data_IF_460008093954
#
_entry.id   IF_460008093954
#
_cell.length_a   1.000
_cell.length_b   1.000
_cell.length_c   1.000
_cell.angle_alpha   90.00
_cell.angle_beta   90.00
_cell.angle_gamma   90.00
#
_symmetry.space_group_name_H-M   'P 1'
#
loop_
_entity.id
_entity.type
_entity.pdbx_description
1 polymer ?
#
# COMPACT_ATOMS: atom_id res chain seq x y z
N UNK A 1 24.64 34.63 -8.90
CA UNK A 1 24.23 33.73 -8.31
C UNK A 1 22.82 33.92 -8.64
N UNK A 2 22.19 32.51 -7.80
CA UNK A 2 20.52 32.69 -8.30
C UNK A 2 19.81 32.88 -6.42
N UNK A 3 18.84 33.96 -6.69
CA UNK A 3 17.95 34.34 -5.22
C UNK A 3 17.04 33.14 -5.13
N UNK A 4 16.58 32.78 -4.00
CA UNK A 4 15.45 31.81 -3.74
C UNK A 4 14.04 32.28 -4.40
N UNK A 5 14.15 33.42 -5.43
CA UNK A 5 12.69 33.77 -5.71
C UNK A 5 13.23 33.28 -7.55
N UNK A 6 14.48 32.91 -7.73
CA UNK A 6 14.67 32.45 -9.08
C UNK A 6 15.44 33.62 -10.18
N UNK A 7 15.44 34.98 -9.50
CA UNK A 7 16.10 35.66 -10.53
C UNK A 7 17.71 35.07 -10.63
N UNK A 8 18.15 35.98 -11.73
CA UNK A 8 19.99 36.06 -11.74
C UNK A 8 20.50 37.21 -11.12
N UNK A 9 21.23 37.03 -10.01
CA UNK A 9 21.75 38.56 -10.27
C UNK A 9 23.19 37.79 -10.60
N UNK A 10 23.87 38.79 -12.06
CA UNK A 10 25.04 38.10 -12.04
C UNK A 10 25.63 39.58 -11.67
N UNK A 11 26.61 38.72 -11.09
CA UNK A 11 28.21 39.96 -10.46
C UNK A 11 28.79 39.28 -11.08
N UNK A 12 29.36 40.24 -12.25
CA UNK A 12 31.02 39.99 -12.98
C UNK A 12 32.09 39.26 -11.71
N UNK A 13 32.81 38.08 -12.20
CA UNK A 13 34.07 37.81 -11.40
C UNK A 13 35.08 37.83 -12.39
N UNK A 14 35.86 38.79 -12.26
CA UNK A 14 37.04 38.44 -12.52
C UNK A 14 38.25 37.39 -11.59
N UNK A 15 38.64 36.37 -12.34
CA UNK A 15 39.69 35.49 -11.39
C UNK A 15 40.63 35.72 -12.00
N UNK A 16 41.88 36.41 -11.63
CA UNK A 16 43.07 35.41 -12.15
C UNK A 16 43.77 34.58 -11.91
N UNK A 17 43.92 33.21 -12.66
CA UNK A 17 44.83 32.66 -12.71
C UNK A 17 46.04 32.46 -13.11
N UNK A 18 47.25 32.36 -12.36
CA UNK A 18 48.21 32.85 -12.24
C UNK A 18 48.98 31.33 -13.12
N UNK A 19 50.07 32.00 -13.71
CA UNK A 19 50.80 30.38 -14.46
C UNK A 19 51.73 30.30 -12.93
N UNK A 20 51.60 28.89 -13.37
CA UNK A 20 52.95 27.96 -12.10
C UNK A 20 54.19 28.55 -13.11
N UNK A 21 55.23 28.56 -12.01
CA UNK A 21 56.33 28.49 -12.42
C UNK A 21 57.34 27.93 -13.19
N UNK A 22 56.78 26.26 -12.83
CA UNK A 22 57.42 25.08 -13.84
C UNK A 22 56.40 24.78 -14.65
N UNK A 23 55.52 25.84 -15.14
CA UNK A 23 54.94 25.55 -16.33
C UNK A 23 55.41 25.78 -17.64
N UNK A 24 55.29 24.85 -18.33
CA UNK A 24 55.81 25.20 -20.47
C UNK A 24 55.01 26.57 -20.67
N UNK A 25 54.25 26.64 -20.49
CA UNK A 25 52.92 28.00 -20.91
C UNK A 25 51.73 28.64 -20.27
N UNK A 26 51.22 29.55 -20.67
CA UNK A 26 49.95 29.59 -20.37
C UNK A 26 48.72 28.48 -20.63
N UNK A 27 47.60 28.42 -19.61
CA UNK A 27 46.50 27.89 -20.03
C UNK A 27 45.97 28.03 -21.78
N UNK A 28 45.43 27.08 -22.01
CA UNK A 28 44.95 26.95 -24.01
C UNK A 28 43.59 27.51 -23.65
N UNK A 29 43.51 28.53 -24.28
CA UNK A 29 41.76 29.28 -24.37
C UNK A 29 41.25 28.26 -25.13
N UNK A 30 40.38 27.30 -25.35
CA UNK A 30 39.25 26.77 -26.47
C UNK A 30 38.30 27.76 -26.31
N UNK A 31 37.76 27.43 -27.64
CA UNK A 31 36.57 28.14 -27.79
C UNK A 31 35.54 27.08 -28.23
N UNK A 32 34.36 27.10 -27.48
CA UNK A 32 33.51 25.96 -27.35
C UNK A 32 31.89 26.64 -27.21
N UNK A 33 31.12 26.49 -27.76
CA UNK A 33 29.80 26.86 -27.78
C UNK A 33 29.67 28.96 -27.76
N UNK A 34 30.99 29.19 -27.91
CA UNK A 34 30.68 30.69 -28.18
C UNK A 34 31.67 31.61 -26.85
N UNK A 35 32.31 30.56 -26.07
CA UNK A 35 32.79 30.73 -25.03
C UNK A 35 34.42 30.62 -24.77
N UNK A 36 34.98 31.45 -24.41
CA UNK A 36 36.62 31.57 -24.26
C UNK A 36 36.90 30.88 -23.10
N UNK A 37 37.42 29.09 -23.05
CA UNK A 37 37.31 28.66 -21.81
C UNK A 37 38.99 28.26 -21.63
N UNK A 38 39.48 29.27 -20.41
CA UNK A 38 41.26 28.69 -20.48
C UNK A 38 41.05 26.74 -19.70
N UNK A 39 42.06 26.11 -20.47
CA UNK A 39 41.54 24.75 -19.97
C UNK A 39 43.31 24.57 -19.98
N UNK A 40 43.53 24.18 -19.00
CA UNK A 40 44.83 23.37 -18.17
C UNK A 40 45.48 22.12 -19.01
N UNK A 41 46.57 21.91 -18.98
CA UNK A 41 46.95 20.19 -19.45
C UNK A 41 48.44 20.19 -19.01
N UNK A 42 48.49 18.80 -18.87
CA UNK A 42 49.68 18.35 -18.69
C UNK A 42 50.30 17.54 -19.58
N UNK A 43 51.45 17.56 -20.41
CA UNK A 43 52.03 16.28 -20.98
C UNK A 43 53.16 15.56 -20.63
N UNK A 44 53.03 14.08 -20.60
CA UNK A 44 54.65 13.38 -20.66
C UNK A 44 55.43 12.78 -21.47
N UNK A 45 56.25 14.03 -22.18
CA UNK A 45 56.99 13.51 -23.00
C UNK A 45 58.49 13.67 -22.55
N UNK A 46 58.58 12.33 -23.84
CA UNK A 46 60.33 11.62 -23.68
C UNK A 46 61.00 11.55 -24.94
N UNK A 47 62.05 11.51 -25.11
CA UNK A 47 62.82 11.65 -26.33
C UNK A 47 63.70 10.39 -26.13
N UNK A 48 63.27 9.41 -27.30
CA UNK A 48 64.19 8.05 -27.64
C UNK A 48 65.55 8.10 -27.85
N UNK A 49 66.32 7.53 -27.06
CA UNK A 49 67.67 7.74 -27.20
C UNK A 49 68.45 7.56 -28.70
N UNK A 50 67.46 6.61 -29.64
CA UNK A 50 67.80 6.36 -30.84
C UNK A 50 67.21 7.80 -31.81
N UNK A 51 66.77 8.50 -31.33
CA UNK A 51 66.20 10.03 -32.07
C UNK A 51 66.89 11.30 -31.42
N UNK A 52 67.37 11.09 -30.19
CA UNK A 52 67.98 11.96 -29.75
C UNK A 52 68.99 12.97 -30.16
N UNK A 53 70.39 12.62 -30.96
CA UNK A 53 71.05 12.96 -31.97
C UNK A 53 70.22 13.88 -33.40
N UNK A 54 68.99 13.28 -33.21
CA UNK A 54 68.52 14.37 -34.31
C UNK A 54 67.96 15.01 -34.05
N UNK A 55 67.00 15.17 -33.04
CA UNK A 55 66.65 16.19 -32.18
C UNK A 55 67.18 17.27 -31.43
N UNK A 56 68.43 16.85 -30.92
CA UNK A 56 69.49 18.11 -30.49
C UNK A 56 70.04 18.41 -31.53
N UNK A 57 70.41 17.53 -33.06
CA UNK A 57 71.24 18.36 -34.16
C UNK A 57 69.94 19.08 -34.79
N UNK A 58 68.72 19.07 -34.70
CA UNK A 58 67.24 20.36 -35.56
C UNK A 58 67.36 20.83 -34.75
N UNK A 59 66.90 20.87 -33.55
CA UNK A 59 66.39 21.84 -32.83
C UNK A 59 67.12 22.86 -31.71
N UNK A 60 68.17 21.68 -31.50
CA UNK A 60 69.09 22.43 -30.04
C UNK A 60 68.81 21.70 -28.84
N UNK A 61 67.69 21.51 -28.31
CA UNK A 61 67.48 20.61 -26.85
C UNK A 61 66.39 20.89 -26.83
N UNK A 62 65.86 20.18 -25.18
CA UNK A 62 64.45 20.12 -24.85
C UNK A 62 63.99 20.99 -24.89
N UNK A 63 64.34 21.90 -24.46
CA UNK A 63 63.53 23.81 -23.88
C UNK A 63 63.32 24.20 -25.16
N UNK A 64 63.63 24.02 -26.14
CA UNK A 64 64.00 24.60 -27.63
C UNK A 64 62.59 23.55 -28.44
N UNK A 65 62.44 22.26 -28.01
CA UNK A 65 61.79 21.51 -28.90
C UNK A 65 60.21 22.09 -27.95
N UNK A 66 60.28 21.84 -26.58
CA UNK A 66 58.90 22.22 -25.95
C UNK A 66 57.99 23.34 -26.17
N UNK A 67 59.32 24.74 -26.37
CA UNK A 67 59.02 26.08 -27.17
C UNK A 67 58.73 26.17 -28.31
N UNK A 68 59.26 25.67 -29.82
CA UNK A 68 58.70 25.76 -30.44
C UNK A 68 58.31 24.72 -31.21
N UNK A 69 58.12 23.35 -31.02
CA UNK A 69 57.37 22.72 -31.23
C UNK A 69 55.83 21.71 -30.48
N UNK A 70 56.45 21.50 -29.50
CA UNK A 70 55.06 20.75 -28.72
C UNK A 70 54.29 21.92 -28.25
N UNK A 71 55.14 22.55 -27.52
CA UNK A 71 53.79 24.15 -26.58
C UNK A 71 53.11 24.39 -27.82
N UNK A 72 53.31 25.05 -29.25
CA UNK A 72 52.14 25.38 -30.59
C UNK A 72 51.65 24.58 -30.97
N UNK A 73 51.86 23.14 -31.16
CA UNK A 73 51.26 21.65 -31.81
C UNK A 73 50.20 21.39 -30.93
N UNK A 74 50.95 21.53 -29.23
CA UNK A 74 49.64 21.12 -28.56
C UNK A 74 48.25 21.64 -28.31
N UNK A 75 48.51 23.29 -28.60
CA UNK A 75 47.10 24.34 -28.05
C UNK A 75 46.92 24.45 -29.17
N UNK A 76 47.43 23.90 -30.13
CA UNK A 76 47.03 24.28 -31.96
C UNK A 76 45.40 22.50 -31.87
N UNK A 77 46.20 22.01 -31.43
CA UNK A 77 45.67 20.39 -31.27
C UNK A 77 44.46 20.71 -30.60
N UNK A 78 44.66 21.31 -29.09
CA UNK A 78 43.51 21.03 -28.42
C UNK A 78 42.60 22.20 -28.16
N UNK A 79 42.77 23.13 -29.33
CA UNK A 79 42.05 24.24 -29.44
C UNK A 79 41.25 23.50 -30.87
N UNK A 80 41.52 22.83 -31.94
CA UNK A 80 40.93 22.45 -33.00
C UNK A 80 40.09 21.21 -32.50
N UNK A 81 40.64 19.96 -31.38
CA UNK A 81 39.53 19.31 -30.91
C UNK A 81 38.42 19.56 -30.21
N UNK A 82 38.54 20.61 -29.15
CA UNK A 82 37.62 21.37 -28.57
C UNK A 82 36.72 21.86 -28.97
N UNK A 83 37.23 22.73 -30.17
CA UNK A 83 36.21 23.34 -31.33
C UNK A 83 35.81 22.53 -32.69
N UNK A 84 35.98 20.87 -32.48
CA UNK A 84 35.04 20.17 -33.69
C UNK A 84 33.93 18.91 -32.98
N UNK A 85 33.88 18.09 -33.26
CA UNK A 85 32.92 17.12 -32.86
C UNK A 85 33.92 15.63 -32.26
N UNK A 86 33.19 15.29 -30.98
CA UNK A 86 33.54 14.28 -30.35
C UNK A 86 32.51 13.07 -30.45
N UNK A 87 32.78 12.26 -30.55
CA UNK A 87 32.26 10.59 -30.25
C UNK A 87 32.12 10.21 -28.69
N UNK A 88 30.88 10.40 -28.20
CA UNK A 88 30.21 10.50 -26.72
C UNK A 88 29.16 9.18 -26.91
N UNK A 89 28.89 8.33 -25.80
CA UNK A 89 27.93 7.29 -25.74
C UNK A 89 27.05 7.97 -25.83
N UNK A 90 25.71 7.64 -26.34
CA UNK A 90 24.18 7.66 -26.19
C UNK A 90 23.96 7.85 -24.53
N UNK A 91 23.26 9.23 -24.31
CA UNK A 91 22.86 8.43 -22.77
C UNK A 91 21.33 7.89 -23.05
N UNK A 92 20.69 7.62 -23.88
CA UNK A 92 19.27 7.11 -23.96
C UNK A 92 19.31 5.65 -25.26
N UNK A 93 20.53 5.56 -25.05
CA UNK A 93 21.22 3.85 -26.05
C UNK A 93 22.22 3.78 -25.45
N UNK A 94 22.96 3.34 -24.16
CA UNK A 94 24.15 3.20 -24.11
C UNK A 94 24.28 1.52 -24.82
N UNK A 95 25.66 1.96 -25.09
CA UNK A 95 26.20 1.01 -26.25
C UNK A 95 26.34 1.78 -27.73
N UNK A 96 25.60 2.39 -28.05
CA UNK A 96 25.17 3.50 -29.47
C UNK A 96 26.68 4.53 -29.09
N UNK A 97 27.97 5.02 -29.75
CA UNK A 97 28.66 5.97 -30.20
C UNK A 97 28.40 6.79 -31.23
N UNK A 98 27.66 8.13 -30.93
CA UNK A 98 27.06 8.82 -31.76
C UNK A 98 28.35 10.31 -31.70
N UNK A 99 28.31 10.96 -33.19
CA UNK A 99 29.45 12.27 -33.09
C UNK A 99 28.44 13.42 -33.33
N UNK A 100 28.71 14.26 -31.78
CA UNK A 100 27.79 15.44 -32.02
C UNK A 100 29.73 16.88 -31.77
N UNK A 101 28.44 18.07 -31.69
CA UNK A 101 29.62 19.27 -31.59
C UNK A 101 29.97 19.31 -30.38
N UNK A 102 30.92 19.11 -29.69
CA UNK A 102 31.50 19.48 -28.75
C UNK A 102 30.98 20.66 -27.61
N UNK A 103 30.53 20.36 -26.55
CA UNK A 103 29.72 21.27 -25.62
C UNK A 103 30.74 21.56 -24.53
N UNK A 104 30.34 22.81 -23.80
CA UNK A 104 31.21 23.57 -22.44
C UNK A 104 31.69 22.23 -21.49
N UNK A 105 30.40 21.86 -21.39
CA UNK A 105 30.25 20.43 -20.17
C UNK A 105 30.99 19.39 -20.84
N UNK A 106 31.22 18.93 -21.62
CA UNK A 106 31.89 17.94 -22.09
C UNK A 106 33.49 17.85 -22.00
N UNK A 107 33.86 19.43 -21.58
CA UNK A 107 34.95 19.25 -20.95
C UNK A 107 35.33 18.79 -19.28
N UNK A 108 34.51 18.41 -19.43
CA UNK A 108 34.14 17.92 -17.76
C UNK A 108 33.51 16.39 -17.50
N UNK A 109 32.33 16.34 -18.32
CA UNK A 109 32.04 15.02 -18.39
C UNK A 109 32.50 13.95 -19.51
N UNK A 110 32.94 14.26 -20.56
CA UNK A 110 33.48 13.41 -21.46
C UNK A 110 35.51 13.71 -21.63
N UNK A 111 35.83 13.87 -20.83
CA UNK A 111 36.99 14.36 -20.61
C UNK A 111 37.86 12.97 -20.96
N UNK A 112 37.67 12.09 -21.06
CA UNK A 112 38.55 11.24 -21.39
C UNK A 112 38.37 10.64 -22.35
N UNK A 113 37.28 10.79 -23.83
CA UNK A 113 37.29 10.65 -24.77
C UNK A 113 37.97 12.09 -25.88
N UNK A 114 38.41 13.11 -25.15
CA UNK A 114 38.72 14.38 -25.44
C UNK A 114 40.24 13.68 -24.96
N UNK A 115 40.58 13.46 -23.81
CA UNK A 115 42.24 13.02 -23.79
C UNK A 115 42.82 11.91 -24.91
N UNK A 116 41.66 10.73 -24.99
CA UNK A 116 42.52 9.86 -26.19
C UNK A 116 42.50 10.23 -27.16
N UNK A 117 41.59 11.54 -27.77
CA UNK A 117 41.59 12.15 -29.25
C UNK A 117 42.49 12.93 -29.25
N UNK A 118 43.11 13.50 -28.50
CA UNK A 118 44.62 14.77 -28.65
C UNK A 118 45.32 13.77 -28.45
N UNK A 119 45.42 12.40 -27.44
CA UNK A 119 46.71 11.88 -27.47
C UNK A 119 46.96 10.88 -28.96
N UNK A 120 45.48 10.26 -29.64
CA UNK A 120 45.99 9.56 -30.63
C UNK A 120 46.55 11.10 -31.74
N UNK A 121 46.44 12.26 -32.10
CA UNK A 121 46.59 12.90 -33.01
C UNK A 121 48.27 13.10 -32.77
N UNK A 122 48.47 13.69 -31.25
CA UNK A 122 49.61 14.78 -30.59
C UNK A 122 51.00 13.45 -30.68
N UNK A 123 50.63 12.21 -30.59
CA UNK A 123 51.22 10.99 -30.91
C UNK A 123 51.65 11.00 -32.05
N UNK A 124 50.90 11.16 -33.27
CA UNK A 124 51.03 11.44 -34.49
C UNK A 124 51.82 12.10 -35.17
N UNK A 125 51.75 13.46 -34.24
CA UNK A 125 52.29 14.62 -34.89
C UNK A 125 54.03 14.21 -33.94
N UNK A 126 53.94 14.02 -32.49
CA UNK A 126 55.16 14.24 -31.94
C UNK A 126 56.56 13.29 -32.48
N UNK A 127 55.95 12.48 -32.87
CA UNK A 127 57.14 10.91 -33.78
C UNK A 127 57.50 11.85 -34.84
N UNK A 128 56.86 12.46 -35.55
CA UNK A 128 57.72 13.49 -37.17
C UNK A 128 58.84 14.26 -36.19
N UNK A 129 58.47 14.59 -35.26
CA UNK A 129 59.34 15.78 -34.32
C UNK A 129 60.30 14.68 -33.69
N UNK A 130 60.58 13.24 -33.45
CA UNK A 130 61.18 12.96 -32.88
C UNK A 130 61.44 12.53 -31.26
N UNK A 131 59.99 13.04 -31.07
CA UNK A 131 59.47 13.16 -29.70
C UNK A 131 58.24 12.17 -29.30
N UNK A 132 58.37 11.27 -28.13
CA UNK A 132 57.46 10.24 -28.06
C UNK A 132 56.87 11.03 -26.53
N UNK A 133 55.30 11.35 -27.03
CA UNK A 133 54.06 11.42 -26.01
C UNK A 133 53.96 10.21 -25.79
N UNK A 134 54.18 10.50 -23.85
CA UNK A 134 53.40 9.17 -23.13
C UNK A 134 52.31 9.22 -22.96
N UNK A 135 51.54 10.61 -22.07
CA UNK A 135 50.23 10.72 -22.19
C UNK A 135 50.07 12.58 -22.17
N UNK A 136 48.54 12.68 -22.19
CA UNK A 136 48.35 13.74 -22.13
C UNK A 136 46.73 13.83 -20.98
N UNK A 137 47.01 14.75 -19.84
CA UNK A 137 46.07 15.09 -19.13
C UNK A 137 45.36 16.51 -19.18
N UNK A 138 44.42 16.67 -19.78
CA UNK A 138 43.54 17.73 -19.30
C UNK A 138 43.61 18.29 -17.45
N UNK A 139 43.44 19.58 -17.44
CA UNK A 139 43.43 20.23 -16.04
C UNK A 139 42.19 20.57 -16.06
N UNK A 140 41.88 20.94 -14.70
CA UNK A 140 39.91 21.56 -14.57
C UNK A 140 40.00 22.59 -15.55
N UNK A 141 39.31 22.62 -16.20
CA UNK A 141 38.71 24.02 -16.67
C UNK A 141 37.76 25.12 -15.75
N UNK A 142 38.33 25.88 -16.44
CA UNK A 142 37.55 27.52 -15.78
C UNK A 142 36.52 27.53 -16.33
N UNK A 143 34.83 27.00 -16.02
CA UNK A 143 33.88 27.27 -16.86
C UNK A 143 33.17 28.22 -16.65
N UNK A 144 32.77 29.11 -16.74
CA UNK A 144 31.98 30.12 -16.20
C UNK A 144 30.76 30.13 -15.53
N UNK A 145 30.05 30.28 -14.19
CA UNK A 145 29.28 29.87 -13.45
C UNK A 145 27.72 29.48 -13.85
N UNK A 146 27.51 30.66 -14.76
CA UNK A 146 26.58 30.56 -15.26
C UNK A 146 25.44 29.29 -16.26
N UNK A 147 27.27 28.79 -17.09
CA UNK A 147 26.34 27.50 -17.29
C UNK A 147 26.41 26.46 -15.99
N UNK A 148 27.04 26.53 -15.19
CA UNK A 148 26.67 25.36 -14.00
C UNK A 148 25.51 26.01 -13.10
N UNK A 149 25.13 26.97 -13.07
CA UNK A 149 23.75 27.37 -12.70
C UNK A 149 22.33 26.50 -12.91
N UNK A 150 22.81 26.22 -13.93
CA UNK A 150 21.68 25.49 -15.08
C UNK A 150 21.46 24.04 -15.04
N UNK A 151 23.16 23.73 -14.92
CA UNK A 151 23.19 22.29 -14.58
C UNK A 151 22.79 22.02 -13.31
N UNK A 152 22.95 22.47 -12.17
CA UNK A 152 22.69 22.70 -10.80
C UNK A 152 21.26 22.54 -10.62
N UNK A 153 20.56 23.36 -11.00
CA UNK A 153 19.06 23.21 -11.09
C UNK A 153 18.09 22.23 -12.06
N UNK A 154 19.36 21.68 -13.03
CA UNK A 154 18.94 20.03 -13.57
C UNK A 154 18.86 19.03 -12.36
N UNK A 155 20.01 18.75 -12.14
CA UNK A 155 20.67 18.08 -11.13
C UNK A 155 19.72 18.50 -9.74
N UNK A 156 19.56 19.33 -9.74
CA UNK A 156 18.29 19.81 -8.15
C UNK A 156 16.94 19.07 -8.80
N UNK A 157 16.21 19.22 -9.81
CA UNK A 157 15.15 18.91 -9.80
C UNK A 157 14.98 17.35 -10.17
N UNK A 158 16.05 17.04 -10.73
CA UNK A 158 16.51 15.34 -10.74
C UNK A 158 16.38 14.39 -9.16
N UNK A 159 17.14 15.09 -8.31
CA UNK A 159 17.12 14.70 -7.18
C UNK A 159 15.84 14.69 -6.56
N UNK A 160 14.79 15.77 -6.24
CA UNK A 160 13.97 15.86 -6.00
C UNK A 160 12.69 15.51 -6.31
N UNK A 161 12.78 14.96 -8.10
CA UNK A 161 11.47 14.53 -8.39
C UNK A 161 12.28 12.55 -8.00
N UNK A 162 13.33 12.32 -7.83
CA UNK A 162 13.52 11.17 -7.22
C UNK A 162 12.91 10.89 -5.75
N UNK A 163 13.17 12.36 -5.02
CA UNK A 163 13.11 12.33 -3.98
C UNK A 163 11.44 12.11 -3.46
N UNK A 164 10.62 12.60 -4.62
CA UNK A 164 9.02 12.28 -4.47
C UNK A 164 8.63 10.90 -4.93
N UNK A 165 9.08 10.27 -5.47
CA UNK A 165 8.70 8.95 -6.08
C UNK A 165 9.06 8.36 -5.00
N UNK A 166 10.20 8.27 -4.32
CA UNK A 166 10.26 7.53 -3.08
C UNK A 166 9.45 7.59 -2.07
N UNK A 167 8.84 9.21 -1.68
CA UNK A 167 8.09 9.79 -0.95
C UNK A 167 6.62 8.84 -1.11
N UNK A 168 6.52 8.99 -2.52
CA UNK A 168 5.14 8.66 -2.89
C UNK A 168 5.20 6.92 -2.82
N UNK A 169 5.83 6.47 -3.17
CA UNK A 169 6.09 4.57 -2.68
C UNK A 169 6.16 4.40 -1.45
N UNK A 170 6.80 4.86 -0.09
CA UNK A 170 6.61 5.21 1.10
C UNK A 170 5.19 5.38 1.26
N UNK A 171 4.44 6.77 1.52
CA UNK A 171 3.24 6.33 1.17
C UNK A 171 2.45 5.81 1.00
N UNK A 172 2.30 5.06 -0.63
CA UNK A 172 1.64 4.11 -0.95
C UNK A 172 1.67 2.88 -0.25
N UNK A 173 3.10 2.28 0.38
CA UNK A 173 3.15 1.34 1.68
C UNK A 173 2.16 1.59 2.91
N UNK A 174 2.52 2.70 2.87
CA UNK A 174 1.56 3.12 4.52
C UNK A 174 0.34 2.83 4.32
N UNK A 175 -0.32 3.87 3.45
CA UNK A 175 -2.16 3.16 3.02
C UNK A 175 -2.02 1.79 3.16
N UNK A 176 -1.16 1.23 2.06
CA UNK A 176 -1.40 -0.06 2.27
C UNK A 176 -1.36 -0.84 3.65
N UNK A 177 -0.30 -0.76 4.40
CA UNK A 177 0.01 -1.36 5.65
C UNK A 177 -1.40 -0.64 6.44
N UNK A 178 -1.86 -0.04 6.32
CA UNK A 178 -2.94 0.66 7.14
C UNK A 178 -4.92 -0.05 6.79
N UNK A 179 -4.69 -0.04 5.27
CA UNK A 179 -5.96 -0.90 5.05
C UNK A 179 -5.87 -2.06 5.22
N UNK A 180 -4.09 -3.19 5.24
CA UNK A 180 -4.41 -3.95 5.76
C UNK A 180 -4.62 -4.70 7.30
N UNK A 181 -3.99 -3.45 8.21
CA UNK A 181 -4.43 -3.23 9.40
C UNK A 181 -5.99 -2.85 9.83
N UNK A 182 -6.59 -2.06 9.30
CA UNK A 182 -7.90 -1.93 9.14
C UNK A 182 -9.04 -3.15 8.39
N UNK A 183 -8.42 -4.16 8.13
CA UNK A 183 -8.93 -5.58 7.24
C UNK A 183 -8.76 -6.41 8.71
N UNK A 184 -7.30 -6.62 8.68
CA UNK A 184 -7.32 -7.22 9.64
C UNK A 184 -8.41 -7.35 11.59
N UNK A 185 -8.81 -5.70 11.81
CA UNK A 185 -9.28 -4.98 12.93
C UNK A 185 -10.66 -5.25 12.55
N UNK A 186 -11.91 -5.75 11.37
CA UNK A 186 -12.18 -5.78 11.18
C UNK A 186 -13.15 -7.50 11.32
N UNK A 187 -12.15 -8.41 11.11
CA UNK A 187 -11.52 -9.62 10.77
C UNK A 187 -12.46 -9.93 12.41
N UNK A 188 -11.96 -10.04 13.24
CA UNK A 188 -13.21 -10.53 14.45
C UNK A 188 -14.60 -10.55 14.21
N UNK A 189 -14.94 -9.32 13.57
CA UNK A 189 -16.29 -9.02 12.99
C UNK A 189 -16.97 -9.93 12.35
N UNK A 190 -16.13 -9.94 11.29
CA UNK A 190 -16.45 -10.88 10.34
C UNK A 190 -16.54 -12.05 10.66
N UNK A 191 -16.07 -13.28 11.24
CA UNK A 191 -15.65 -14.36 11.60
C UNK A 191 -17.01 -14.28 12.77
N UNK A 192 -17.20 -13.49 13.55
CA UNK A 192 -18.30 -13.48 14.23
C UNK A 192 -19.71 -13.63 13.55
N UNK A 193 -19.73 -12.86 12.75
CA UNK A 193 -21.09 -13.06 11.67
C UNK A 193 -21.16 -14.13 10.95
N UNK A 194 -19.50 -14.60 10.72
CA UNK A 194 -20.17 -15.93 9.56
C UNK A 194 -19.80 -17.19 10.66
N UNK A 195 -19.68 -17.14 11.95
CA UNK A 195 -19.80 -17.93 12.95
C UNK A 195 -21.62 -17.93 13.91
N UNK A 196 -22.38 -16.99 13.44
CA UNK A 196 -23.53 -16.71 13.37
C UNK A 196 -24.41 -17.12 12.62
N UNK A 197 -24.07 -17.54 11.22
CA UNK A 197 -24.61 -17.91 10.20
C UNK A 197 -24.30 -19.27 10.18
N UNK A 198 -23.27 -19.89 10.55
CA UNK A 198 -23.20 -21.46 10.64
C UNK A 198 -23.91 -21.96 11.77
N UNK A 199 -23.99 -21.16 12.86
CA UNK A 199 -24.89 -21.68 13.97
C UNK A 199 -26.32 -21.36 14.15
N UNK A 200 -27.02 -20.19 13.08
CA UNK A 200 -27.90 -20.54 12.68
C UNK A 200 -28.52 -21.62 11.90
N UNK A 201 -27.54 -22.06 10.56
CA UNK A 201 -27.57 -23.32 9.51
C UNK A 201 -28.08 -24.69 11.10
N UNK A 202 -26.84 -24.72 11.51
CA UNK A 202 -27.03 -25.91 12.62
C UNK A 202 -27.87 -25.99 13.25
N UNK A 203 -28.55 -25.15 14.03
CA UNK A 203 -29.71 -24.27 14.29
C UNK A 203 -31.48 -25.14 13.66
N UNK A 204 -31.26 -24.79 12.65
CA UNK A 204 -32.54 -25.11 11.78
C UNK A 204 -32.10 -26.55 11.30
N UNK A 205 -31.03 -27.30 10.95
CA UNK A 205 -30.13 -28.61 10.68
C UNK A 205 -31.05 -29.26 12.26
N UNK A 206 -30.70 -28.89 13.54
CA UNK A 206 -30.86 -29.44 14.41
C UNK A 206 -32.50 -29.60 14.94
N UNK A 207 -33.25 -28.77 14.55
CA UNK A 207 -34.62 -28.62 14.68
C UNK A 207 -35.17 -29.58 13.04
N UNK A 208 -34.80 -29.87 12.51
CA UNK A 208 -35.14 -30.66 11.18
C UNK A 208 -34.67 -31.98 12.06
N UNK A 209 -34.00 -32.41 12.70
CA UNK A 209 -33.32 -33.44 12.70
C UNK A 209 -34.31 -34.15 14.23
N UNK A 210 -34.48 -32.91 15.15
CA UNK A 210 -35.85 -33.46 16.08
C UNK A 210 -36.94 -33.41 15.52
N UNK A 211 -37.52 -32.71 14.42
CA UNK A 211 -38.92 -32.80 14.11
C UNK A 211 -38.72 -34.36 13.04
N UNK A 212 -37.61 -34.64 12.84
CA UNK A 212 -37.71 -36.04 12.06
C UNK A 212 -37.77 -37.35 13.25
N UNK A 213 -36.98 -36.87 14.21
CA UNK A 213 -36.90 -38.44 15.14
C UNK A 213 -38.76 -38.21 16.04
N UNK A 214 -39.26 -37.21 15.99
CA UNK A 214 -40.57 -37.07 16.88
C UNK A 214 -41.39 -37.79 15.94
N UNK A 215 -41.30 -37.43 14.81
CA UNK A 215 -42.44 -37.76 13.62
C UNK A 215 -42.08 -39.22 13.83
N UNK A 216 -41.11 -40.20 13.54
CA UNK A 216 -40.47 -41.16 14.19
C UNK A 216 -40.94 -42.23 15.22
N UNK A 217 -41.27 -41.44 16.29
CA UNK A 217 -41.04 -41.57 17.25
C UNK A 217 -42.28 -41.76 17.90
N UNK A 218 -43.54 -40.93 17.07
CA UNK A 218 -44.82 -40.80 17.51
C UNK A 218 -45.45 -42.16 15.93
N UNK A 219 -44.93 -42.54 15.19
CA UNK A 219 -45.31 -43.27 13.97
C UNK A 219 -44.85 -44.74 14.75
N UNK A 220 -44.12 -45.19 15.53
CA UNK A 220 -43.75 -46.38 16.74
C UNK A 220 -44.85 -46.18 17.66
N UNK A 221 -44.46 -45.28 17.90
CA UNK A 221 -45.69 -45.41 19.44
C UNK A 221 -47.09 -45.70 18.66
N UNK A 222 -47.30 -45.04 17.72
CA UNK A 222 -48.54 -45.36 17.05
C UNK A 222 -49.18 -46.85 16.74
N UNK A 223 -47.76 -47.41 16.33
CA UNK A 223 -47.69 -48.90 16.12
C UNK A 223 -47.68 -49.73 17.26
N UNK A 224 -47.22 -49.69 18.32
CA UNK A 224 -46.76 -49.87 19.49
C UNK A 224 -48.53 -50.15 19.73
N UNK A 225 -49.22 -48.93 19.90
CA UNK A 225 -50.46 -48.76 20.61
C UNK A 225 -51.58 -49.64 19.88
N UNK A 226 -51.69 -49.38 18.42
CA UNK A 226 -52.35 -50.25 17.46
C UNK A 226 -52.00 -51.72 17.51
N UNK A 227 -50.77 -51.89 17.69
CA UNK A 227 -50.39 -53.78 18.02
C UNK A 227 -51.23 -54.06 19.32
N UNK A 228 -50.61 -53.03 20.48
CA UNK A 228 -51.23 -53.29 21.49
C UNK A 228 -53.13 -53.40 21.51
N UNK A 229 -54.06 -52.86 20.67
CA UNK A 229 -55.04 -52.83 20.50
C UNK A 229 -55.92 -53.72 19.90
N UNK A 230 -55.11 -54.29 19.53
CA UNK A 230 -55.09 -55.85 18.52
C UNK A 230 -54.86 -56.96 19.33
N UNK A 231 -53.70 -57.25 20.38
CA UNK A 231 -53.63 -57.92 21.34
C UNK A 231 -54.50 -58.24 22.44
N UNK A 232 -54.85 -56.84 23.08
CA UNK A 232 -55.81 -57.19 23.97
C UNK A 232 -57.11 -56.41 23.49
N UNK A 233 -58.48 -57.01 22.93
CA UNK A 233 -59.37 -56.76 22.47
C UNK A 233 -60.10 -55.34 23.38
N UNK A 234 -60.37 -54.67 22.04
CA UNK A 234 -60.73 -53.09 22.22
C UNK A 234 -62.03 -52.78 23.98
N UNK A 235 -62.40 -53.61 24.02
CA UNK A 235 -63.59 -53.70 25.23
C UNK A 235 -63.26 -54.09 26.66
N UNK A 236 -61.91 -54.26 26.59
CA UNK A 236 -61.21 -54.39 28.29
C UNK A 236 -60.84 -53.39 28.51
N UNK A 237 -59.78 -52.47 27.74
CA UNK A 237 -59.27 -51.24 28.14
C UNK A 237 -59.78 -50.15 28.40
N UNK A 238 -61.24 -50.02 28.15
CA UNK A 238 -62.06 -49.12 28.17
C UNK A 238 -62.45 -49.09 29.47
N UNK A 239 -62.92 -50.56 29.74
CA UNK A 239 -63.28 -50.38 31.50
C UNK A 239 -62.06 -50.43 32.39
N UNK A 240 -61.33 -50.98 31.81
CA UNK A 240 -60.41 -50.37 33.06
C UNK A 240 -60.03 -49.10 33.24
N UNK A 241 -59.73 -48.00 32.16
CA UNK A 241 -59.63 -46.94 32.15
C UNK A 241 -61.24 -46.34 33.26
N UNK A 242 -61.78 -46.59 32.66
CA UNK A 242 -63.14 -46.19 33.34
C UNK A 242 -63.02 -47.06 34.90
N UNK A 243 -62.87 -47.97 35.62
CA UNK A 243 -62.59 -47.87 36.99
C UNK A 243 -61.40 -47.22 37.53
N UNK A 244 -60.25 -47.13 37.05
CA UNK A 244 -59.34 -45.83 37.61
C UNK A 244 -59.49 -44.36 37.58
N UNK A 245 -60.64 -43.91 36.92
CA UNK A 245 -61.48 -43.01 36.71
C UNK A 245 -62.09 -42.52 38.10
N UNK A 246 -63.34 -43.30 38.31
CA UNK A 246 -63.77 -44.08 39.91
C UNK A 246 -63.14 -44.11 41.00
N UNK A 247 -61.80 -44.94 40.78
CA UNK A 247 -60.76 -45.10 42.50
C UNK A 247 -60.12 -43.78 42.45
N UNK A 248 -59.83 -43.26 41.45
CA UNK A 248 -59.08 -41.59 41.61
C UNK A 248 -60.54 -40.69 42.23
N UNK A 249 -61.59 -40.42 41.94
CA UNK A 249 -62.74 -40.04 42.22
C UNK A 249 -62.58 -40.00 43.48
N UNK A 250 -63.04 -41.62 43.80
CA UNK A 250 -63.24 -42.01 45.46
C UNK A 250 -62.12 -41.79 46.73
N UNK A 251 -61.14 -41.34 46.07
CA UNK A 251 -59.35 -41.21 47.00
C UNK A 251 -59.88 -39.81 47.49
N UNK A 252 -60.46 -38.91 46.49
CA UNK A 252 -60.10 -37.29 46.96
C UNK A 252 -61.45 -36.95 47.42
N UNK A 253 -62.69 -37.84 47.80
CA UNK A 253 -63.52 -36.72 48.71
C UNK A 253 -64.29 -38.39 49.78
N UNK A 254 -63.71 -38.37 51.24
CA UNK A 254 -64.02 -39.76 51.75
C UNK A 254 -65.34 -39.57 52.35
N UNK A 255 -65.85 -38.60 52.38
CA UNK A 255 -67.60 -38.22 52.82
C UNK A 255 -68.82 -39.19 52.34
N UNK A 256 -68.69 -40.44 51.43
CA UNK A 256 -69.63 -40.38 50.33
C UNK A 256 -69.63 -41.96 50.92
N UNK A 257 -69.15 -42.89 51.96
CA UNK A 257 -69.00 -43.80 52.48
C UNK A 257 -69.92 -44.05 53.64
N UNK A 258 -70.31 -42.97 54.11
CA UNK A 258 -71.29 -42.79 55.37
C UNK A 258 -72.55 -42.81 55.06
N UNK A 259 -72.80 -42.55 53.54
CA UNK A 259 -74.42 -42.06 52.31
C UNK A 259 -74.76 -43.68 52.67
N UNK A 260 -73.98 -45.08 52.19
CA UNK A 260 -74.25 -45.78 51.65
C UNK A 260 -75.00 -46.85 52.84
N UNK A 261 -74.64 -46.86 54.09
CA UNK A 261 -74.93 -47.59 55.09
C UNK A 261 -76.25 -47.76 55.43
N UNK A 262 -77.30 -46.89 55.37
CA UNK A 262 -78.38 -46.20 55.06
C UNK A 262 -80.03 -46.10 54.44
N UNK A 263 -79.70 -47.16 53.42
CA UNK A 263 -80.47 -47.48 52.03
C UNK A 263 -80.77 -49.02 52.19
N UNK A 264 -81.04 -49.78 53.44
CA UNK A 264 -81.43 -51.15 53.42
C UNK A 264 -83.03 -50.74 54.67
N UNK A 265 -84.17 -50.31 53.93
CA UNK A 265 -85.61 -49.99 54.04
C UNK A 265 -86.27 -50.93 55.44
N UNK A 266 -86.33 -50.34 56.36
CA UNK A 266 -87.45 -50.61 57.66
C UNK A 266 -88.46 -49.56 57.66
N UNK A 267 -89.67 -49.83 57.46
CA UNK A 267 -90.85 -49.13 57.41
C UNK A 267 -91.98 -48.24 58.89
N UNK A 268 -92.42 -47.51 58.35
CA UNK A 268 -93.87 -47.46 58.72
C UNK A 268 -94.07 -45.65 60.01
N UNK A 269 -95.20 -44.99 58.73
CA UNK A 269 -96.16 -43.95 59.15
C UNK A 269 -96.08 -42.57 59.57
N UNK A 270 -96.35 -41.62 58.72
CA UNK A 270 -97.45 -40.44 58.80
C UNK A 270 -96.00 -39.44 59.00
N UNK A 271 -96.72 -38.03 58.39
CA UNK A 271 -98.01 -37.50 58.06
C UNK A 271 -97.22 -36.00 57.39
N UNK A 272 -97.90 -35.55 56.56
CA UNK A 272 -98.21 -34.11 55.81
C UNK A 272 -97.15 -33.17 55.12
N UNK A 273 -97.27 -33.32 54.10
CA UNK A 273 -97.37 -32.01 53.21
C UNK A 273 -96.22 -30.94 52.27
N UNK A 274 -95.77 -31.43 51.47
CA UNK A 274 -96.48 -30.52 50.39
C UNK A 274 -94.64 -29.68 50.27
N UNK A 275 -93.74 -30.18 48.95
CA UNK A 275 -93.41 -29.59 47.86
C UNK A 275 -92.94 -28.47 47.21
N UNK A 276 -91.67 -28.24 47.39
CA UNK A 276 -91.04 -27.42 46.07
C UNK A 276 -91.17 -25.80 46.44
N UNK A 277 -89.37 -25.55 46.20
CA UNK A 277 -88.93 -24.19 45.89
C UNK A 277 -87.83 -24.24 45.70
N UNK A 278 -87.46 -24.06 44.09
CA UNK A 278 -85.94 -23.80 43.38
C UNK A 278 -85.90 -22.38 43.58
N UNK A 279 -84.49 -22.46 43.07
CA UNK A 279 -83.61 -21.00 41.75
C UNK A 279 -84.31 -20.01 43.09
N UNK A 280 -82.94 -19.12 43.98
CA UNK A 280 -83.23 -17.71 43.91
C UNK A 280 -81.94 -17.35 44.45
N UNK A 281 -80.04 -17.99 44.15
CA UNK A 281 -79.07 -17.41 44.70
C UNK A 281 -78.35 -17.10 43.37
N UNK A 282 -78.31 -16.17 42.07
CA UNK A 282 -78.10 -15.45 41.53
C UNK A 282 -78.58 -13.75 41.51
N UNK A 283 -77.63 -12.70 41.64
CA UNK A 283 -78.12 -11.23 41.32
C UNK A 283 -78.05 -10.52 42.50
N UNK A 284 -76.64 -10.40 42.61
CA UNK A 284 -76.06 -9.34 43.78
C UNK A 284 -74.03 -9.20 43.43
N UNK A 285 -74.23 -8.28 42.91
CA UNK A 285 -72.21 -7.48 42.55
C UNK A 285 -72.17 -7.26 41.23
N UNK A 286 -72.65 -7.33 39.87
CA UNK A 286 -72.27 -6.60 38.58
C UNK A 286 -72.54 -5.70 38.13
N UNK A 287 -71.95 -4.22 38.50
CA UNK A 287 -72.49 -3.24 38.04
C UNK A 287 -72.54 -2.11 38.90
N UNK A 288 -71.30 -1.50 38.46
CA UNK A 288 -70.87 -0.20 38.93
C UNK A 288 -69.71 0.74 38.55
N UNK A 289 -70.22 0.97 36.83
CA UNK A 289 -69.92 1.55 36.00
C UNK A 289 -69.94 3.25 36.30
N UNK A 290 -68.92 3.73 35.74
CA UNK A 290 -68.99 5.50 35.38
C UNK A 290 -69.63 6.22 35.38
N UNK A 291 -68.88 6.95 36.87
CA UNK A 291 -69.41 8.32 36.82
C UNK A 291 -68.16 9.31 37.65
N UNK A 292 -67.37 10.03 37.23
CA UNK A 292 -66.67 10.92 37.29
C UNK A 292 -65.85 11.68 36.11
N UNK A 293 -66.60 12.64 35.54
CA UNK A 293 -66.36 13.23 34.96
C UNK A 293 -65.61 14.83 35.29
N UNK A 294 -64.42 15.60 34.49
CA UNK A 294 -64.17 16.83 34.86
C UNK A 294 -62.63 17.29 35.46
N UNK A 295 -62.29 17.85 34.61
CA UNK A 295 -61.89 19.12 34.19
C UNK A 295 -60.62 19.54 32.79
N UNK A 296 -60.95 20.29 32.37
CA UNK A 296 -59.69 21.42 31.52
C UNK A 296 -58.94 20.77 30.32
N UNK A 297 -58.45 20.84 29.50
CA UNK A 297 -58.67 22.32 28.62
C UNK A 297 -57.72 22.32 27.77
N UNK A 298 -58.19 22.28 26.52
CA UNK A 298 -57.77 23.31 25.04
C UNK A 298 -55.91 23.53 25.25
N UNK A 299 -55.70 23.25 23.98
CA UNK A 299 -55.02 24.19 22.89
C UNK A 299 -54.09 22.89 21.90
N UNK A 300 -54.79 23.24 20.56
CA UNK A 300 -54.75 22.56 19.05
C UNK A 300 -54.23 23.94 18.45
N UNK A 301 -53.84 23.60 17.19
CA UNK A 301 -52.75 23.19 16.47
C UNK A 301 -51.99 23.75 15.25
N UNK A 302 -51.00 22.71 14.82
CA UNK A 302 -50.62 23.08 13.53
C UNK A 302 -49.74 24.62 12.75
N UNK A 303 -48.25 24.38 12.35
CA UNK A 303 -48.06 24.93 10.99
C UNK A 303 -47.04 23.70 10.93
#
# INVERSE_FOLDING_TARGET
SVDQEGNIVQNERTENQPTPPEAADKAVFVKVEGWDIPQELRALVQVAPENAPVVVGAVGGLDEIEDRILTPVIRSIVRNVAGSEIVVPDPDNPGQMHRRPTRVLDLIENRDALEETIEDIIKTEGRKAGVDIREIRLGEPSIPPELLVSRLREQLADQLAKAYVRETDAQAKRIETEQARATANEQPRLVEAQIAVQVAGQKEAERAALGRAERQYLEELARGQSAQANVLGKDRVAILQALDKVLVSLERKPELVALVGKLVPNTVVGTDTGFAGAAAIFGQNFGQTMNSARSGGTSAPAQ
#
